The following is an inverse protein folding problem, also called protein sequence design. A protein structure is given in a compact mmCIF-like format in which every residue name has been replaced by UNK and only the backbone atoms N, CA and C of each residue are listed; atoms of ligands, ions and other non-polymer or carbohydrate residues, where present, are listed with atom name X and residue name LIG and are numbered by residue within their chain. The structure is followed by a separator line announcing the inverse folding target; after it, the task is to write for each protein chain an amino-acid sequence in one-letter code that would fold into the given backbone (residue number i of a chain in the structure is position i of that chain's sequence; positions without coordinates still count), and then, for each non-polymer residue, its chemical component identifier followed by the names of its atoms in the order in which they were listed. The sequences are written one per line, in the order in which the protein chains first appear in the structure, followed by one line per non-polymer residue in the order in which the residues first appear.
data_IF_234940548844
#
_entry.id   IF_234940548844
#
_cell.length_a   1.000
_cell.length_b   1.000
_cell.length_c   1.000
_cell.angle_alpha   90.00
_cell.angle_beta   90.00
_cell.angle_gamma   90.00
#
_symmetry.space_group_name_H-M   'P 1'
#
loop_
_entity.id
_entity.type
_entity.pdbx_description
1 polymer ?
#
# COMPACT_ATOMS: atom_id res chain seq x y z
N UNK A 1 14.55 5.06 26.64
CA UNK A 1 13.92 4.03 26.02
C UNK A 1 12.61 4.63 25.02
N UNK A 2 13.06 4.89 24.32
CA UNK A 2 11.95 5.42 23.41
C UNK A 2 11.11 3.92 22.68
N UNK A 3 10.25 4.15 22.76
CA UNK A 3 9.46 3.07 21.80
C UNK A 3 9.69 3.26 20.51
N UNK A 4 10.04 2.14 19.50
CA UNK A 4 10.12 2.54 18.41
C UNK A 4 8.53 2.26 17.80
N UNK A 5 7.90 3.62 17.52
CA UNK A 5 6.40 3.67 16.87
C UNK A 5 6.81 2.83 15.27
N UNK A 6 6.14 1.26 15.79
CA UNK A 6 6.37 0.97 13.77
C UNK A 6 5.34 1.67 13.32
N UNK A 7 5.26 3.00 12.32
CA UNK A 7 4.21 3.35 11.84
C UNK A 7 3.26 2.06 10.99
N UNK A 8 2.16 2.17 11.37
CA UNK A 8 1.06 1.71 10.08
C UNK A 8 1.18 1.54 8.87
N UNK A 9 1.53 1.27 8.09
CA UNK A 9 1.52 1.01 6.49
C UNK A 9 -0.46 1.25 5.81
N UNK A 10 -1.26 -0.05 6.66
CA UNK A 10 -2.35 -0.13 5.82
C UNK A 10 -2.98 -0.58 6.99
N UNK A 11 -4.58 -0.89 6.92
CA UNK A 11 -5.83 -1.55 7.51
C UNK A 11 -6.53 -1.82 6.19
N UNK A 12 -6.70 -2.93 6.75
CA UNK A 12 -8.48 -3.95 5.83
C UNK A 12 -9.19 -3.29 6.27
N UNK A 13 -10.13 -2.57 5.48
CA UNK A 13 -11.61 -2.60 6.08
C UNK A 13 -12.62 -3.35 5.55
N UNK A 14 -13.15 -4.23 6.16
CA UNK A 14 -13.94 -5.82 5.60
C UNK A 14 -14.75 -4.64 4.93
N UNK A 15 -15.64 -4.79 3.89
CA UNK A 15 -17.13 -4.84 3.31
C UNK A 15 -17.90 -6.13 2.61
N UNK A 16 -18.93 -5.89 3.06
CA UNK A 16 -19.45 -7.68 2.75
C UNK A 16 -18.88 -8.52 1.54
N UNK A 17 -18.19 -7.21 0.00
CA UNK A 17 -18.79 -8.06 -0.70
C UNK A 17 -17.41 -7.72 -1.42
N UNK A 18 -16.62 -6.45 -0.98
CA UNK A 18 -15.23 -5.70 -2.18
C UNK A 18 -14.02 -5.33 -0.37
N UNK A 19 -13.15 -5.62 -0.76
CA UNK A 19 -11.77 -4.87 -0.33
C UNK A 19 -11.68 -3.49 0.21
N UNK A 20 -11.89 -2.96 1.40
CA UNK A 20 -12.01 -1.85 1.38
C UNK A 20 -10.20 -1.62 2.13
N UNK A 21 -9.60 -0.52 1.51
CA UNK A 21 -7.73 -0.30 2.16
C UNK A 21 -7.81 1.11 2.81
N UNK A 22 -7.41 1.04 3.89
CA UNK A 22 -7.04 2.80 4.49
C UNK A 22 -5.39 2.67 4.65
N UNK A 23 -4.92 3.20 3.59
CA UNK A 23 -2.89 3.56 3.72
C UNK A 23 -2.70 4.86 4.49
N UNK A 24 -1.73 4.84 5.08
CA UNK A 24 -1.12 6.17 5.71
C UNK A 24 0.73 5.82 5.02
N UNK A 25 1.02 7.76 5.14
CA UNK A 25 2.23 8.20 4.30
C UNK A 25 2.40 9.36 5.05
N UNK A 26 3.35 9.64 5.10
CA UNK A 26 3.86 11.60 5.48
C UNK A 26 4.32 12.20 3.93
N UNK A 27 3.86 11.31 2.99
CA UNK A 27 3.65 12.45 1.82
C UNK A 27 2.75 11.52 1.01
N UNK A 28 2.28 11.87 0.05
CA UNK A 28 1.41 11.45 -1.03
C UNK A 28 1.97 10.06 -1.69
N UNK A 29 3.34 10.23 -2.15
CA UNK A 29 3.95 9.24 -2.61
C UNK A 29 3.96 7.77 -1.80
N UNK A 30 4.51 8.16 -0.57
CA UNK A 30 4.22 7.09 0.56
C UNK A 30 3.15 6.51 0.58
N UNK A 31 2.00 7.45 0.61
CA UNK A 31 0.46 6.96 0.73
C UNK A 31 0.43 6.08 -0.40
N UNK A 32 0.25 6.37 -1.25
CA UNK A 32 -0.18 5.50 -2.88
C UNK A 32 1.62 3.95 -2.70
N UNK A 33 2.20 4.47 -2.76
CA UNK A 33 2.91 3.43 -2.19
C UNK A 33 2.16 2.12 -1.27
N UNK A 34 2.42 2.79 0.13
CA UNK A 34 1.41 2.17 0.77
C UNK A 34 0.09 1.11 0.55
N UNK A 35 -0.63 2.34 -0.18
CA UNK A 35 -2.11 1.70 -0.59
C UNK A 35 -1.43 0.42 -1.61
N UNK A 36 -0.71 0.74 -2.56
CA UNK A 36 -0.03 -0.59 -3.52
C UNK A 36 -0.21 -1.71 -2.44
N UNK A 37 1.00 -1.63 -1.97
CA UNK A 37 1.00 -2.68 -0.93
C UNK A 37 0.17 -3.25 -0.13
N UNK A 38 -0.69 -2.69 0.30
CA UNK A 38 -2.03 -3.11 0.87
C UNK A 38 -2.82 -4.24 -0.30
N UNK A 39 -2.95 -3.63 -1.11
CA UNK A 39 -3.47 -4.62 -2.37
C UNK A 39 -2.71 -5.51 -2.75
N UNK A 40 -1.76 -5.25 -2.91
CA UNK A 40 -0.76 -6.61 -3.03
C UNK A 40 -0.81 -7.54 -1.86
N UNK A 41 -0.95 -7.45 -1.12
CA UNK A 41 -0.88 -7.92 0.37
C UNK A 41 -2.45 -9.04 0.48
N UNK A 42 -3.43 -8.34 -0.43
CA UNK A 42 -4.65 -9.39 -0.47
C UNK A 42 -4.36 -10.61 -1.33
N UNK A 43 -3.46 -9.93 -2.74
CA UNK A 43 -3.29 -10.95 -3.84
C UNK A 43 -2.74 -12.10 -3.57
N UNK A 44 -1.70 -11.91 -2.69
CA UNK A 44 -0.43 -12.80 -2.10
C UNK A 44 0.07 -12.91 -1.32
N UNK A 45 0.20 -13.65 -0.53
CA UNK A 45 1.81 -13.55 0.23
C UNK A 45 2.86 -13.21 -0.25
N UNK A 46 3.18 -11.66 0.23
CA UNK A 46 4.49 -10.78 -0.13
C UNK A 46 5.45 -11.91 0.70
N UNK A 47 5.91 -12.41 1.77
CA UNK A 47 6.33 -12.47 2.23
C UNK A 47 7.46 -13.70 1.40
N UNK A 48 6.56 -14.64 0.48
CA UNK A 48 7.04 -15.32 -0.36
C UNK A 48 7.56 -15.39 -1.87
N UNK A 49 7.42 -13.58 -2.30
CA UNK A 49 7.60 -12.97 -3.51
C UNK A 49 8.73 -12.08 -3.30
N UNK A 50 9.85 -12.86 -4.45
CA UNK A 50 11.19 -12.98 -5.03
C UNK A 50 10.79 -11.49 -6.26
N UNK A 51 11.37 -10.28 -5.88
CA UNK A 51 12.13 -9.47 -6.85
C UNK A 51 12.70 -9.86 -7.80
N UNK A 52 12.32 -9.93 -8.90
CA UNK A 52 13.11 -10.66 -9.75
C UNK A 52 12.82 -9.15 -10.93
N UNK A 53 11.71 -8.38 -11.19
CA UNK A 53 12.16 -7.12 -12.56
C UNK A 53 11.30 -6.04 -11.85
N UNK A 54 11.95 -5.22 -12.62
CA UNK A 54 11.57 -3.55 -11.80
C UNK A 54 10.81 -3.10 -12.94
N UNK A 55 9.19 -2.57 -13.14
CA UNK A 55 9.23 -1.95 -13.97
C UNK A 55 8.50 -0.15 -13.77
N UNK A 56 9.24 0.83 -14.44
CA UNK A 56 8.69 2.15 -14.40
C UNK A 56 7.50 2.48 -15.41
N UNK A 57 6.59 2.78 -14.26
CA UNK A 57 5.06 3.40 -14.72
C UNK A 57 4.97 5.22 -14.48
N UNK A 58 4.97 5.39 -15.48
CA UNK A 58 4.06 7.12 -16.06
C UNK A 58 2.80 7.17 -16.02
N UNK A 59 2.18 7.92 -15.28
CA UNK A 59 1.02 8.38 -15.84
C UNK A 59 0.52 9.80 -15.69
N UNK A 60 -0.58 10.17 -16.39
CA UNK A 60 -0.94 11.42 -15.83
C UNK A 60 -2.39 11.84 -15.25
N UNK A 61 -3.24 12.46 -14.90
CA UNK A 61 -4.32 12.35 -14.11
C UNK A 61 -4.74 14.04 -13.99
N UNK A 62 -6.43 14.04 -14.04
CA UNK A 62 -6.78 15.51 -13.74
C UNK A 62 -6.48 15.97 -12.34
N UNK A 63 -7.22 14.92 -11.60
CA UNK A 63 -6.62 14.69 -10.29
C UNK A 63 -6.00 13.94 -9.31
N UNK A 64 -5.84 13.86 -8.17
CA UNK A 64 -5.54 12.71 -7.60
C UNK A 64 -5.95 11.45 -6.89
N UNK A 65 -7.13 11.43 -7.49
CA UNK A 65 -8.06 10.33 -7.57
C UNK A 65 -8.17 8.92 -8.90
#
# INVERSE_FOLDING_TARGET
MGANLIKKRFEVIDHTADIGLKAYGDSLGELFENFAYGIFSQIADLDHVEERDSFEILLEAEDQE
#
